data_IF_140925567378
#
_entry.id   IF_140925567378
#
_cell.length_a   1.000
_cell.length_b   1.000
_cell.length_c   1.000
_cell.angle_alpha   90.00
_cell.angle_beta   90.00
_cell.angle_gamma   90.00
#
_symmetry.space_group_name_H-M   'P 1'
#
loop_
_entity.id
_entity.type
_entity.pdbx_description
1 polymer ?
#
# COMPACT_ATOMS: atom_id res chain seq x y z
N UNK A 1 78.53 16.80 10.00
CA UNK A 1 78.90 16.89 11.54
C UNK A 1 78.02 17.45 12.07
N UNK A 2 78.27 17.39 14.16
CA UNK A 2 76.90 17.15 14.79
C UNK A 2 76.87 18.86 15.09
N UNK A 3 75.26 18.92 15.35
CA UNK A 3 75.32 19.37 16.88
C UNK A 3 73.79 20.08 17.18
N UNK A 4 73.19 19.70 18.42
CA UNK A 4 72.00 19.86 18.70
C UNK A 4 71.75 21.19 19.50
N UNK A 5 71.33 21.68 19.56
CA UNK A 5 70.41 22.72 20.54
C UNK A 5 69.41 23.46 20.67
N UNK A 6 68.75 23.47 21.54
CA UNK A 6 66.78 23.12 22.27
C UNK A 6 67.24 24.64 22.39
N UNK A 7 65.52 25.67 21.85
CA UNK A 7 65.18 26.52 22.67
C UNK A 7 63.93 26.20 22.61
N UNK A 8 63.55 26.24 23.70
CA UNK A 8 61.33 26.37 23.80
C UNK A 8 61.53 28.01 23.52
N UNK A 9 59.75 27.95 23.22
CA UNK A 9 59.19 28.81 23.61
C UNK A 9 57.97 28.83 23.26
N UNK A 10 56.42 28.52 24.19
CA UNK A 10 54.95 28.83 23.22
C UNK A 10 54.38 28.77 22.63
N UNK A 11 53.33 27.38 22.49
CA UNK A 11 52.60 27.19 21.58
C UNK A 11 51.21 27.85 22.51
N UNK A 12 50.29 28.88 21.99
CA UNK A 12 49.11 29.35 22.48
C UNK A 12 47.94 28.02 22.61
N UNK A 13 47.63 27.87 23.72
CA UNK A 13 46.23 27.18 24.02
C UNK A 13 45.19 27.98 23.17
N UNK A 14 44.67 26.65 22.15
CA UNK A 14 43.04 27.01 21.46
C UNK A 14 42.11 26.07 21.78
N UNK A 15 41.78 26.20 22.91
CA UNK A 15 40.81 25.40 23.36
C UNK A 15 39.07 25.59 22.25
N UNK A 16 39.04 24.25 21.91
CA UNK A 16 37.93 24.07 21.15
C UNK A 16 37.06 23.60 22.00
N UNK A 17 36.23 24.58 22.17
CA UNK A 17 34.65 24.09 23.04
C UNK A 17 33.67 23.27 22.26
N UNK A 18 33.72 21.92 22.99
CA UNK A 18 32.45 21.04 22.43
C UNK A 18 31.35 21.54 23.16
N UNK A 19 30.31 21.95 22.20
CA UNK A 19 29.35 22.36 22.38
C UNK A 19 28.47 21.09 21.97
N UNK A 20 28.17 20.69 23.66
CA UNK A 20 27.56 19.90 23.42
C UNK A 20 25.35 20.10 22.97
N UNK A 21 25.20 20.03 21.84
CA UNK A 21 24.04 20.16 21.47
C UNK A 21 22.83 19.31 21.52
N UNK A 22 22.14 19.63 23.47
CA UNK A 22 21.22 18.82 23.57
C UNK A 22 20.41 19.27 22.65
N UNK A 23 19.91 18.23 21.67
CA UNK A 23 18.69 18.21 20.98
C UNK A 23 17.65 18.25 21.82
N UNK A 24 16.62 18.65 22.37
CA UNK A 24 15.43 18.51 22.73
C UNK A 24 14.48 17.86 21.58
N UNK A 25 14.55 16.58 21.54
CA UNK A 25 13.55 15.97 21.08
C UNK A 25 12.46 16.39 21.37
N UNK A 26 11.86 16.68 20.63
CA UNK A 26 10.19 17.25 20.91
C UNK A 26 9.64 15.40 20.71
N UNK A 27 8.81 14.91 21.92
CA UNK A 27 8.16 14.04 21.70
C UNK A 27 8.02 13.43 20.89
N UNK A 28 7.76 12.45 19.61
CA UNK A 28 7.20 12.14 18.75
C UNK A 28 5.50 11.94 19.44
N UNK A 29 4.67 12.87 18.89
CA UNK A 29 3.25 12.37 19.47
C UNK A 29 3.06 11.18 18.71
N UNK A 30 2.59 10.48 20.25
CA UNK A 30 2.39 8.81 19.67
C UNK A 30 0.93 9.21 19.21
N UNK A 31 0.61 8.97 18.05
CA UNK A 31 -0.78 9.14 16.93
C UNK A 31 -1.89 7.67 17.52
N UNK A 32 -2.67 8.85 18.38
CA UNK A 32 -3.74 7.47 19.18
C UNK A 32 -4.25 6.76 17.58
N UNK A 33 -3.67 5.97 17.61
CA UNK A 33 -4.57 4.66 16.66
C UNK A 33 -6.04 4.67 16.93
N UNK A 34 -6.60 5.41 16.43
CA UNK A 34 -8.46 5.02 16.43
C UNK A 34 -8.33 3.59 16.26
N UNK A 35 -9.29 3.08 17.49
CA UNK A 35 -9.74 2.18 17.44
C UNK A 35 -10.92 1.12 16.76
N UNK A 36 -10.84 0.17 15.97
CA UNK A 36 -11.91 -0.36 15.03
C UNK A 36 -12.74 -0.78 15.93
N UNK A 37 -14.00 0.00 15.52
CA UNK A 37 -15.41 0.16 16.37
C UNK A 37 -16.07 -0.01 14.87
N UNK A 38 -16.82 -1.70 15.24
CA UNK A 38 -17.53 -1.54 14.11
C UNK A 38 -19.05 -0.90 13.81
N UNK A 39 -19.63 -0.23 13.24
CA UNK A 39 -21.10 0.82 13.02
C UNK A 39 -21.93 -0.39 13.00
N UNK A 40 -22.60 -0.79 13.33
CA UNK A 40 -23.54 -1.57 12.86
C UNK A 40 -24.95 -1.02 12.27
N UNK A 41 -25.36 0.10 12.34
CA UNK A 41 -26.14 0.99 11.62
C UNK A 41 -25.65 1.35 10.12
N UNK A 42 -24.16 1.03 9.96
CA UNK A 42 -23.93 1.30 8.51
C UNK A 42 -24.36 0.27 7.74
N UNK A 43 -24.59 0.65 6.00
CA UNK A 43 -24.78 0.03 5.47
C UNK A 43 -23.81 -1.00 5.15
N UNK A 44 -23.84 -1.91 4.95
CA UNK A 44 -22.73 -2.87 4.07
C UNK A 44 -22.14 -3.17 3.33
N UNK A 45 -22.48 -2.01 2.29
CA UNK A 45 -21.81 -1.46 0.92
C UNK A 45 -21.39 -1.93 -0.06
N UNK A 46 -20.35 -1.94 -0.88
CA UNK A 46 -19.61 -2.49 -1.25
C UNK A 46 -17.91 -2.85 -1.21
N UNK A 47 -17.35 -3.75 -1.42
CA UNK A 47 -15.76 -3.70 -1.16
C UNK A 47 -15.26 -2.32 -2.17
N UNK A 48 -14.52 -1.83 -2.00
CA UNK A 48 -14.00 -0.80 -2.73
C UNK A 48 -12.32 -0.70 -2.94
N UNK A 49 -11.73 0.05 -3.85
CA UNK A 49 -10.13 0.45 -3.94
C UNK A 49 -9.21 -1.33 -3.62
N UNK A 50 -9.69 -1.64 -4.09
CA UNK A 50 -8.94 -2.82 -4.16
C UNK A 50 -7.58 -3.03 -5.05
N UNK A 51 -6.78 -3.62 -4.27
CA UNK A 51 -5.12 -3.15 -4.70
C UNK A 51 -4.30 -4.69 -4.64
N UNK A 52 -3.90 -5.21 -5.65
CA UNK A 52 -2.84 -6.36 -5.02
C UNK A 52 -1.42 -5.27 -5.64
N UNK A 53 -0.32 -5.97 -4.44
CA UNK A 53 0.92 -5.38 -4.63
C UNK A 53 2.15 -6.50 -4.17
N UNK A 54 3.64 -6.44 -4.34
CA UNK A 54 4.69 -7.13 -4.00
C UNK A 54 4.63 -7.05 -2.40
N UNK A 55 4.27 -8.06 -1.85
CA UNK A 55 4.62 -8.26 -0.25
C UNK A 55 5.79 -9.25 0.02
N UNK A 56 7.02 -9.35 0.28
CA UNK A 56 8.07 -10.18 0.41
C UNK A 56 8.34 -10.73 -1.04
N UNK A 57 8.67 -12.04 -0.76
CA UNK A 57 9.23 -12.72 -2.46
C UNK A 57 8.06 -12.20 -3.68
N UNK A 58 8.41 -11.80 -4.82
CA UNK A 58 7.38 -11.71 -6.07
C UNK A 58 7.09 -12.96 -6.71
N UNK A 59 7.81 -14.02 -6.50
CA UNK A 59 7.93 -15.43 -7.27
C UNK A 59 6.43 -16.35 -6.74
N UNK A 60 6.43 -16.29 -4.88
CA UNK A 60 5.75 -16.87 -4.12
C UNK A 60 4.69 -16.24 -2.90
N UNK A 61 4.79 -14.45 -2.74
CA UNK A 61 3.80 -14.08 -1.93
C UNK A 61 3.19 -12.49 -3.30
N UNK A 62 2.09 -12.32 -2.41
CA UNK A 62 1.46 -10.85 -2.88
C UNK A 62 0.83 -10.38 -1.39
N UNK A 63 0.57 -8.98 -1.65
CA UNK A 63 -0.27 -7.94 -0.73
C UNK A 63 -1.40 -7.81 -1.16
N UNK A 64 -2.81 -7.54 -0.36
CA UNK A 64 -4.29 -7.32 -0.61
C UNK A 64 -4.14 -6.23 0.39
N UNK A 65 -4.47 -5.12 -1.05
CA UNK A 65 -5.95 -3.96 0.14
C UNK A 65 -6.86 -4.10 -0.16
N UNK A 66 -7.80 -3.43 0.55
CA UNK A 66 -8.99 -3.24 0.02
C UNK A 66 -10.07 -2.27 1.53
N UNK A 67 -10.78 -1.82 1.17
CA UNK A 67 -11.54 -0.62 1.85
C UNK A 67 -13.21 -1.29 1.48
N UNK A 68 -13.76 -1.47 3.31
CA UNK A 68 -15.14 -1.26 3.33
C UNK A 68 -16.09 -0.52 4.16
N UNK A 69 -17.18 -0.52 3.93
CA UNK A 69 -17.69 0.14 5.13
C UNK A 69 -17.53 0.45 6.55
N UNK A 70 -18.09 0.59 7.74
CA UNK A 70 -17.97 0.46 8.82
C UNK A 70 -18.40 -0.61 9.69
N UNK A 71 -19.79 -1.33 8.67
CA UNK A 71 -20.43 -2.50 9.20
C UNK A 71 -19.48 -3.89 9.09
N UNK A 72 -18.39 -3.80 8.35
CA UNK A 72 -17.60 -4.78 8.02
C UNK A 72 -15.71 -5.20 8.77
N UNK A 73 -15.90 -5.84 9.59
CA UNK A 73 -14.56 -6.09 10.21
C UNK A 73 -13.60 -7.13 9.86
N UNK A 74 -14.41 -7.94 9.35
CA UNK A 74 -13.13 -9.52 8.64
C UNK A 74 -12.36 -9.11 7.17
N UNK A 75 -11.38 -9.62 7.52
CA UNK A 75 -10.55 -9.07 6.41
C UNK A 75 -10.28 -10.81 5.80
N UNK A 76 -11.32 -11.28 5.24
CA UNK A 76 -11.38 -12.52 4.58
C UNK A 76 -10.41 -12.05 2.92
N UNK A 77 -9.71 -13.09 2.69
CA UNK A 77 -9.17 -13.16 1.54
C UNK A 77 -8.97 -14.71 0.78
N UNK A 78 -9.82 -14.55 -0.57
CA UNK A 78 -9.47 -15.95 -0.98
C UNK A 78 -9.10 -16.10 -2.38
N UNK A 79 -8.02 -17.02 -2.54
CA UNK A 79 -7.32 -17.33 -4.15
C UNK A 79 -8.01 -18.71 -4.50
N UNK A 80 -7.95 -19.01 -5.61
CA UNK A 80 -7.81 -20.44 -6.26
C UNK A 80 -6.87 -19.85 -7.54
N UNK A 81 -6.55 -20.96 -7.79
CA UNK A 81 -5.38 -21.26 -9.27
C UNK A 81 -6.40 -21.59 -10.30
N UNK A 82 -5.84 -20.60 -11.60
CA UNK A 82 -6.59 -20.32 -12.70
C UNK A 82 -6.39 -21.63 -13.17
N UNK A 83 -7.07 -22.06 -13.47
CA UNK A 83 -6.88 -23.84 -14.36
C UNK A 83 -8.04 -23.62 -15.08
N UNK A 84 -8.83 -22.88 -15.38
CA UNK A 84 -9.94 -22.33 -16.02
C UNK A 84 -10.75 -20.93 -16.31
N UNK A 85 -11.63 -20.40 -17.22
CA UNK A 85 -11.60 -19.30 -17.51
C UNK A 85 -12.59 -18.77 -16.02
N UNK A 86 -13.09 -19.46 -15.26
CA UNK A 86 -13.87 -19.30 -14.44
C UNK A 86 -13.85 -19.87 -12.62
N UNK A 87 -13.62 -18.97 -11.93
CA UNK A 87 -13.03 -18.97 -10.51
C UNK A 87 -13.92 -20.00 -9.82
N UNK A 88 -13.96 -21.14 -9.46
CA UNK A 88 -14.68 -21.99 -8.01
C UNK A 88 -13.62 -21.78 -6.93
N UNK A 89 -14.43 -20.57 -5.78
CA UNK A 89 -14.14 -20.42 -4.93
C UNK A 89 -14.59 -21.44 -3.55
N UNK A 90 -14.86 -22.45 -3.87
CA UNK A 90 -15.27 -23.55 -3.42
C UNK A 90 -13.98 -24.42 -2.87
N UNK A 91 -13.31 -24.37 -3.99
CA UNK A 91 -11.43 -24.77 -3.66
C UNK A 91 -10.49 -23.81 -3.57
N UNK A 92 -10.83 -22.28 -3.23
CA UNK A 92 -9.82 -21.61 -2.69
C UNK A 92 -9.39 -21.82 -1.27
N UNK A 93 -8.06 -21.35 -1.36
CA UNK A 93 -7.61 -21.23 -0.02
C UNK A 93 -7.96 -19.80 0.28
N UNK A 94 -8.27 -19.77 1.70
CA UNK A 94 -8.73 -19.07 2.80
C UNK A 94 -8.18 -18.25 3.83
N UNK A 95 -7.70 -17.10 3.49
CA UNK A 95 -6.80 -16.42 4.10
C UNK A 95 -7.27 -15.22 5.15
N UNK A 96 -6.83 -14.79 6.20
CA UNK A 96 -6.98 -13.49 7.13
C UNK A 96 -6.69 -12.81 7.05
N UNK A 97 -6.72 -11.49 6.77
CA UNK A 97 -5.73 -10.52 7.55
C UNK A 97 -6.04 -9.43 8.46
N UNK A 98 -5.87 -8.41 8.39
CA UNK A 98 -5.97 -6.98 9.34
C UNK A 98 -6.82 -6.16 9.01
N UNK A 99 -7.41 -5.41 9.92
CA UNK A 99 -8.29 -4.45 9.59
C UNK A 99 -8.03 -3.12 10.48
N UNK A 100 -8.14 -2.05 9.74
CA UNK A 100 -7.57 -0.55 10.65
C UNK A 100 -8.62 0.29 10.26
N UNK A 101 -8.74 1.56 10.77
CA UNK A 101 -8.90 2.85 10.74
C UNK A 101 -7.78 3.40 9.60
N UNK A 102 -8.09 3.73 8.58
CA UNK A 102 -7.10 4.67 7.70
C UNK A 102 -6.90 5.57 8.02
N UNK A 103 -5.66 5.94 8.18
CA UNK A 103 -5.30 7.21 8.63
C UNK A 103 -5.15 8.31 7.94
N UNK A 104 -6.23 8.38 6.92
CA UNK A 104 -6.79 9.51 5.92
C UNK A 104 -8.01 10.62 6.37
N UNK A 105 -7.93 11.38 7.34
CA UNK A 105 -8.90 12.21 7.97
C UNK A 105 -9.59 12.72 6.84
N UNK A 106 -10.14 12.49 6.01
CA UNK A 106 -10.83 13.01 5.11
C UNK A 106 -12.09 13.95 6.15
N UNK A 107 -12.77 15.07 6.29
CA UNK A 107 -13.61 16.07 6.64
C UNK A 107 -14.13 16.11 5.72
N UNK A 108 -13.24 15.87 4.40
CA UNK A 108 -14.55 16.35 3.00
C UNK A 108 -15.47 15.66 2.29
N UNK A 109 -16.60 16.61 1.93
CA UNK A 109 -18.00 16.03 1.96
C UNK A 109 -17.83 15.18 0.83
N UNK A 110 -18.56 14.04 0.73
CA UNK A 110 -18.60 13.36 -1.25
C UNK A 110 -18.32 14.21 -2.01
N UNK A 111 -17.91 14.46 -2.97
CA UNK A 111 -18.07 14.78 -4.46
C UNK A 111 -19.67 14.90 -4.48
N UNK A 112 -20.28 15.53 -5.25
CA UNK A 112 -21.84 15.56 -5.35
C UNK A 112 -22.29 14.63 -6.25
N UNK A 113 -22.74 13.09 -5.86
CA UNK A 113 -23.34 12.29 -6.62
C UNK A 113 -22.56 10.97 -6.56
N UNK A 114 -21.47 11.10 -5.56
CA UNK A 114 -20.47 9.82 -5.75
C UNK A 114 -20.98 9.72 -3.63
N UNK A 115 -20.92 8.50 -3.77
CA UNK A 115 -21.19 7.72 -1.86
C UNK A 115 -19.55 7.63 -0.85
N UNK A 116 -19.10 8.22 -1.22
CA UNK A 116 -17.81 8.09 -0.88
C UNK A 116 -17.49 9.26 0.31
N UNK A 117 -17.92 9.81 1.39
CA UNK A 117 -17.69 10.27 2.27
C UNK A 117 -18.03 9.67 3.31
N UNK A 118 -17.68 8.21 3.48
CA UNK A 118 -18.25 7.13 4.39
C UNK A 118 -16.93 7.03 5.32
N UNK A 119 -17.16 6.43 6.68
CA UNK A 119 -16.03 6.29 7.48
C UNK A 119 -15.97 4.96 6.98
N UNK A 120 -14.67 4.64 6.50
CA UNK A 120 -14.38 3.20 5.90
C UNK A 120 -13.38 2.35 6.88
N UNK A 121 -13.43 1.43 6.61
CA UNK A 121 -12.33 0.35 7.23
C UNK A 121 -11.40 0.06 6.07
N UNK A 122 -9.78 -0.29 6.19
CA UNK A 122 -8.73 -0.78 5.45
C UNK A 122 -8.92 -1.97 5.96
N UNK A 123 -8.78 -2.66 5.17
CA UNK A 123 -8.22 -4.26 5.03
C UNK A 123 -6.93 -4.34 4.13
N UNK A 124 -5.74 -5.19 4.68
CA UNK A 124 -4.92 -5.69 4.69
C UNK A 124 -4.67 -7.47 4.75
N UNK A 125 -4.43 -8.36 3.68
CA UNK A 125 -4.36 -9.65 3.68
C UNK A 125 -2.86 -9.92 2.81
N UNK A 126 -2.34 -10.99 3.28
CA UNK A 126 -0.93 -11.83 2.25
C UNK A 126 -1.54 -13.13 2.13
N UNK A 127 -0.74 -13.28 1.19
CA UNK A 127 -1.00 -14.67 0.35
C UNK A 127 0.85 -15.07 0.33
N UNK A 128 1.16 -16.37 0.73
CA UNK A 128 2.58 -16.81 0.43
C UNK A 128 2.32 -18.49 0.38
N UNK A 129 3.68 -18.88 -0.28
CA UNK A 129 3.31 -20.08 -0.20
C UNK A 129 2.83 -20.64 -1.70
N UNK A 130 2.61 -19.64 -2.23
CA UNK A 130 2.12 -19.44 -4.03
C UNK A 130 3.01 -20.20 -4.88
N UNK A 131 2.82 -20.87 -5.95
CA UNK A 131 3.23 -21.24 -7.18
C UNK A 131 3.83 -20.18 -7.72
N UNK A 132 5.30 -20.28 -8.41
CA UNK A 132 5.94 -19.96 -9.35
C UNK A 132 5.33 -19.44 -10.06
N UNK A 133 5.16 -18.22 -10.96
CA UNK A 133 4.87 -18.25 -12.17
C UNK A 133 3.27 -18.70 -12.65
N UNK A 134 2.69 -18.33 -11.84
CA UNK A 134 1.05 -19.19 -11.57
C UNK A 134 0.07 -17.90 -11.88
N UNK A 135 -0.87 -17.71 -12.58
CA UNK A 135 -1.88 -16.70 -12.33
C UNK A 135 -3.30 -17.71 -11.14
N UNK A 136 -3.27 -16.40 -10.90
CA UNK A 136 -4.64 -17.16 -9.84
C UNK A 136 -5.69 -16.19 -9.98
N UNK A 137 -7.28 -16.72 -9.79
CA UNK A 137 -7.96 -15.86 -9.17
C UNK A 137 -8.25 -15.42 -7.66
N UNK A 138 -8.58 -14.37 -7.62
CA UNK A 138 -9.12 -13.98 -6.02
C UNK A 138 -9.86 -13.42 -5.92
N UNK A 139 -10.72 -13.08 -4.61
CA UNK A 139 -11.72 -11.72 -4.28
C UNK A 139 -11.41 -11.86 -2.89
N UNK A 140 -11.78 -10.69 -1.89
CA UNK A 140 -11.57 -9.99 -0.86
C UNK A 140 -12.82 -9.66 -0.59
N UNK A 141 -12.65 -9.11 1.13
CA UNK A 141 -14.26 -9.24 1.81
C UNK A 141 -14.28 -9.30 3.14
N UNK A 142 -15.86 -9.71 3.30
CA UNK A 142 -15.92 -10.28 4.82
C UNK A 142 -17.00 -11.50 4.47
N UNK A 143 -16.34 -12.68 4.62
CA UNK A 143 -17.02 -13.83 4.65
C UNK A 143 -18.89 -14.02 5.44
N UNK A 144 -18.09 -13.65 6.42
CA UNK A 144 -19.72 -13.25 7.73
C UNK A 144 -20.67 -12.54 7.01
N UNK A 145 -20.16 -11.94 6.09
CA UNK A 145 -21.49 -10.71 5.95
C UNK A 145 -21.91 -11.50 4.23
N UNK A 146 -21.50 -12.18 3.35
CA UNK A 146 -21.41 -12.51 2.81
C UNK A 146 -21.16 -11.18 1.55
N UNK A 147 -20.08 -10.64 2.03
CA UNK A 147 -19.87 -8.92 1.08
C UNK A 147 -18.53 -9.30 0.88
N UNK A 148 -18.24 -9.33 -0.60
CA UNK A 148 -17.03 -9.79 -2.02
C UNK A 148 -17.05 -8.52 -2.49
N UNK A 149 -15.76 -8.52 -2.99
CA UNK A 149 -15.28 -8.00 -4.30
C UNK A 149 -15.90 -8.89 -5.27
N UNK A 150 -15.92 -8.18 -6.97
CA UNK A 150 -15.49 -8.84 -8.19
C UNK A 150 -14.77 -9.79 -8.02
N UNK A 151 -14.66 -11.07 -8.97
CA UNK A 151 -13.38 -12.03 -8.83
C UNK A 151 -12.48 -11.24 -9.85
N UNK A 152 -11.18 -11.22 -9.31
CA UNK A 152 -10.31 -10.21 -10.45
C UNK A 152 -8.60 -11.80 -10.18
N UNK A 153 -7.97 -11.33 -11.11
CA UNK A 153 -6.69 -11.94 -11.50
C UNK A 153 -5.10 -11.45 -10.84
N UNK A 154 -4.10 -12.09 -10.71
CA UNK A 154 -3.07 -11.80 -10.23
C UNK A 154 -2.04 -13.23 -10.69
N UNK A 155 -0.55 -12.27 -11.28
CA UNK A 155 0.27 -13.40 -11.44
C UNK A 155 1.11 -13.88 -10.83
N UNK A 156 1.87 -14.62 -9.84
CA UNK A 156 2.82 -14.72 -9.25
C UNK A 156 4.55 -14.58 -10.21
N UNK A 157 5.64 -13.94 -10.28
CA UNK A 157 6.87 -13.92 -11.19
C UNK A 157 7.49 -14.76 -11.88
N UNK A 158 7.86 -14.62 -12.52
CA UNK A 158 8.56 -16.46 -13.15
C UNK A 158 10.26 -15.78 -11.85
N UNK A 159 10.63 -17.19 -11.98
CA UNK A 159 11.76 -17.14 -11.19
C UNK A 159 13.59 -16.40 -12.01
N UNK A 160 13.19 -16.64 -13.41
CA UNK A 160 13.76 -15.87 -13.98
C UNK A 160 13.07 -15.14 -15.60
N UNK A 161 14.46 -14.38 -16.72
CA UNK A 161 13.26 -14.01 -17.88
C UNK A 161 13.46 -12.50 -17.82
N UNK A 162 13.43 -11.98 -19.14
CA UNK A 162 12.64 -10.66 -19.22
C UNK A 162 11.22 -10.10 -18.65
N UNK A 163 11.26 -8.92 -18.16
CA UNK A 163 9.65 -8.67 -17.66
C UNK A 163 9.62 -6.96 -18.45
N UNK A 164 8.37 -6.64 -18.85
CA UNK A 164 8.04 -5.36 -18.95
C UNK A 164 7.09 -4.99 -17.57
N UNK A 165 7.40 -3.54 -17.66
CA UNK A 165 6.92 -3.06 -16.45
C UNK A 165 6.79 -1.41 -16.82
N UNK A 166 5.58 -0.84 -16.14
CA UNK A 166 5.18 0.79 -16.41
C UNK A 166 6.04 1.27 -15.40
N UNK A 167 6.60 2.50 -16.01
CA UNK A 167 7.22 3.59 -14.64
C UNK A 167 6.64 4.72 -15.07
N UNK A 168 5.48 5.41 -13.80
CA UNK A 168 5.01 6.64 -13.74
C UNK A 168 5.32 7.35 -12.48
N UNK A 169 5.01 8.60 -12.23
CA UNK A 169 5.33 9.17 -11.31
C UNK A 169 4.20 11.03 -11.44
N UNK A 170 3.88 11.04 -10.03
CA UNK A 170 2.69 12.00 -10.01
C UNK A 170 1.86 11.95 -10.61
N UNK A 171 0.77 10.98 -10.03
CA UNK A 171 -0.61 10.83 -10.32
C UNK A 171 -1.56 11.68 -9.26
N UNK A 172 -0.84 12.23 -8.53
CA UNK A 172 -1.81 13.49 -7.80
C UNK A 172 -2.83 14.22 -8.40
N UNK A 173 -3.75 14.56 -7.99
CA UNK A 173 -5.26 15.09 -8.15
C UNK A 173 -5.82 15.74 -7.56
N UNK A 174 -6.04 17.29 -7.19
CA UNK A 174 -6.53 17.97 -6.58
C UNK A 174 -8.34 17.94 -6.48
N UNK A 175 -8.86 17.63 -7.33
CA UNK A 175 -9.97 17.23 -7.40
C UNK A 175 -10.56 16.15 -8.27
N UNK A 176 -11.63 15.73 -8.03
CA UNK A 176 -12.44 15.11 -8.70
C UNK A 176 -12.19 14.19 -9.93
N UNK A 177 -12.13 15.59 -10.95
CA UNK A 177 -12.04 15.49 -12.16
C UNK A 177 -10.59 15.18 -12.98
N UNK A 178 -9.64 15.56 -11.80
CA UNK A 178 -8.18 15.69 -12.16
C UNK A 178 -8.45 14.12 -11.80
N UNK A 179 -8.78 13.61 -10.73
CA UNK A 179 -8.38 11.85 -10.71
C UNK A 179 -8.97 11.24 -11.54
N UNK A 180 -9.95 11.69 -12.56
CA UNK A 180 -10.33 10.72 -13.28
C UNK A 180 -9.34 10.64 -14.59
N UNK A 181 -8.87 11.94 -14.82
CA UNK A 181 -7.83 12.37 -15.92
C UNK A 181 -6.02 11.16 -15.38
N UNK A 182 -5.96 11.30 -13.80
CA UNK A 182 -5.20 10.44 -13.68
C UNK A 182 -5.44 9.04 -13.88
N UNK A 183 -6.68 8.54 -13.18
CA UNK A 183 -7.07 6.97 -13.76
C UNK A 183 -7.03 6.88 -15.53
N UNK A 184 -7.79 7.47 -15.94
CA UNK A 184 -7.54 7.34 -18.24
C UNK A 184 -5.89 7.49 -18.35
N UNK A 185 -4.69 8.42 -17.53
CA UNK A 185 -3.63 7.67 -18.06
C UNK A 185 -3.37 6.50 -17.60
N UNK A 186 -3.49 6.18 -16.42
CA UNK A 186 -3.14 4.51 -16.05
C UNK A 186 -3.63 3.56 -17.19
N UNK A 187 -4.81 3.73 -17.51
CA UNK A 187 -5.85 2.99 -18.53
C UNK A 187 -4.98 3.35 -19.35
N UNK A 188 -4.64 4.17 -19.95
CA UNK A 188 -4.24 4.09 -21.20
C UNK A 188 -2.57 3.79 -21.32
N UNK A 189 -1.65 3.77 -20.10
CA UNK A 189 -0.55 3.16 -20.37
C UNK A 189 -1.19 1.66 -19.95
N UNK A 190 -1.83 0.82 -19.48
CA UNK A 190 -2.24 -0.57 -19.62
C UNK A 190 -2.68 -0.55 -21.04
N UNK A 191 -3.55 -0.21 -21.74
CA UNK A 191 -3.75 -0.76 -23.23
C UNK A 191 -2.17 -0.28 -24.05
N UNK A 192 -1.68 0.84 -23.77
CA UNK A 192 -0.20 0.53 -24.66
C UNK A 192 0.30 -0.61 -24.15
N UNK A 193 0.69 -0.51 -23.56
CA UNK A 193 1.86 -2.19 -23.19
C UNK A 193 1.10 -2.79 -22.23
N UNK A 194 0.46 -3.79 -23.20
CA UNK A 194 -0.62 -4.76 -22.44
C UNK A 194 0.81 -5.85 -21.83
N UNK A 195 1.35 -5.77 -21.97
CA UNK A 195 2.44 -7.48 -21.34
C UNK A 195 3.15 -6.62 -20.26
N UNK A 196 2.91 -5.40 -19.75
CA UNK A 196 3.06 -4.89 -18.54
C UNK A 196 3.09 -6.17 -17.17
N UNK A 197 3.59 -6.46 -16.26
CA UNK A 197 3.73 -6.84 -15.43
C UNK A 197 2.68 -6.51 -14.14
N UNK A 198 3.46 -5.18 -13.90
CA UNK A 198 3.25 -3.93 -12.90
C UNK A 198 3.83 -3.19 -13.35
N UNK A 199 2.88 -1.82 -12.81
CA UNK A 199 2.79 -0.23 -12.33
C UNK A 199 4.04 -0.44 -11.54
N UNK A 200 5.32 0.68 -11.56
CA UNK A 200 5.86 1.62 -10.50
C UNK A 200 5.32 2.97 -10.35
N UNK A 201 5.05 3.40 -9.46
CA UNK A 201 4.90 4.80 -9.16
C UNK A 201 5.68 5.35 -8.00
N UNK A 202 6.75 6.18 -8.93
CA UNK A 202 7.38 6.62 -8.14
C UNK A 202 7.39 8.07 -7.04
N UNK A 203 5.65 8.62 -6.80
CA UNK A 203 5.66 9.60 -6.05
C UNK A 203 4.51 9.88 -6.46
N UNK A 204 3.96 11.24 -5.25
CA UNK A 204 3.02 12.18 -5.22
C UNK A 204 1.73 11.25 -5.60
N UNK A 205 0.99 10.68 -4.91
CA UNK A 205 0.18 9.85 -5.21
C UNK A 205 -1.19 10.58 -4.99
N UNK A 206 -1.03 11.38 -3.98
CA UNK A 206 -2.11 12.08 -3.74
C UNK A 206 -1.73 13.71 -3.49
N UNK A 207 -2.88 14.49 -3.31
CA UNK A 207 -2.35 15.71 -3.52
C UNK A 207 -2.32 16.43 -1.73
N UNK A 208 -3.40 15.09 -1.06
CA UNK A 208 -3.32 15.83 0.24
C UNK A 208 -3.52 14.45 1.07
N UNK A 209 -2.46 14.17 1.48
CA UNK A 209 -1.93 12.88 2.76
C UNK A 209 -2.03 12.88 3.86
#
# INVERSE_FOLDING_TARGET
>A
MKYLKKTLCAVLSMGIIFSLIIGTGIPASAQTSDSVVVDPTAPAGTVTKVMVTFNGDSTTAKGFTWYTSRKSISSDLQIVEKTTNTPDFTKAVKLTGKCAVPSNKTDAAAPTGTTTSKLEFLHKAEATGLKVNTTYFYRVGDASLGLWSAPSTFQTASSSGAFTFIDLADPQAKAYDEGLLAADTFKKALDTVPNSKFIQVNGDLVDNG
#
